data_IF_603864585755
#
_entry.id   IF_603864585755
#
_cell.length_a   1.000
_cell.length_b   1.000
_cell.length_c   1.000
_cell.angle_alpha   90.00
_cell.angle_beta   90.00
_cell.angle_gamma   90.00
#
_symmetry.space_group_name_H-M   'P 1'
#
loop_
_entity.id
_entity.type
_entity.pdbx_description
1 polymer ?
#
# COMPACT_ATOMS: atom_id res chain seq x y z
N UNK A 1 -9.00 -8.94 7.90
CA UNK A 1 -8.09 -8.01 7.48
C UNK A 1 -8.01 -6.68 7.82
N UNK A 2 -7.79 -5.81 8.60
CA UNK A 2 -7.91 -4.71 8.53
C UNK A 2 -8.10 -3.85 6.92
N UNK A 3 -9.34 -3.28 7.00
CA UNK A 3 -9.56 -1.97 6.17
C UNK A 3 -9.78 -0.93 6.37
N UNK A 4 -10.09 0.55 6.36
CA UNK A 4 -11.04 1.57 6.10
C UNK A 4 -10.96 2.26 4.85
N UNK A 5 -12.27 2.58 5.01
CA UNK A 5 -12.37 3.81 3.76
C UNK A 5 -13.56 5.05 4.13
N UNK A 6 -13.33 5.98 3.39
CA UNK A 6 -14.09 7.17 3.68
C UNK A 6 -15.51 7.42 2.40
N UNK A 7 -16.40 7.66 3.36
CA UNK A 7 -17.86 7.64 2.16
C UNK A 7 -17.88 8.94 1.86
N UNK A 8 -18.85 9.59 0.68
CA UNK A 8 -19.64 10.78 0.32
C UNK A 8 -21.02 10.13 0.03
N UNK A 9 -21.87 10.28 1.28
CA UNK A 9 -23.29 9.75 0.89
C UNK A 9 -22.84 8.34 0.70
N UNK A 10 -23.43 7.40 -0.14
CA UNK A 10 -23.16 5.86 -0.17
C UNK A 10 -22.22 5.56 -1.09
N UNK A 11 -21.13 6.40 -1.40
CA UNK A 11 -20.15 6.67 -2.38
C UNK A 11 -18.75 5.80 -1.69
N UNK A 12 -18.17 5.20 -1.54
CA UNK A 12 -16.74 4.80 -1.62
C UNK A 12 -15.58 6.01 -2.10
N UNK A 13 -15.10 6.84 -1.29
CA UNK A 13 -14.46 7.88 -2.15
C UNK A 13 -12.79 7.28 -1.85
N UNK A 14 -12.36 7.27 -0.59
CA UNK A 14 -11.08 7.02 -0.33
C UNK A 14 -11.12 5.33 0.41
N UNK A 15 -10.37 4.69 -0.18
CA UNK A 15 -9.72 3.59 1.24
C UNK A 15 -8.62 2.68 0.72
N UNK A 16 -8.38 1.98 1.84
CA UNK A 16 -7.27 1.00 1.78
C UNK A 16 -7.56 0.16 2.37
N UNK A 17 -6.72 -0.88 2.84
CA UNK A 17 -6.60 -2.64 3.47
C UNK A 17 -5.26 -2.90 3.60
N UNK A 18 -5.11 -3.49 4.55
CA UNK A 18 -3.89 -4.95 4.39
C UNK A 18 -4.64 -6.02 3.83
N UNK A 19 -3.00 -6.40 3.06
CA UNK A 19 -2.75 -7.66 2.45
C UNK A 19 -2.98 -8.60 3.30
N UNK A 20 -3.43 -9.97 3.15
CA UNK A 20 -2.68 -11.42 3.55
C UNK A 20 -1.36 -11.32 4.53
N UNK A 21 -0.30 -10.73 3.84
CA UNK A 21 1.35 -10.90 4.20
C UNK A 21 1.03 -9.85 5.44
N UNK A 22 0.15 -8.79 5.79
CA UNK A 22 0.28 -8.09 6.97
C UNK A 22 0.44 -6.44 6.73
N UNK A 23 1.05 -6.29 5.32
CA UNK A 23 1.24 -4.54 4.87
C UNK A 23 -0.33 -4.12 4.68
N UNK A 24 0.36 -2.83 4.61
CA UNK A 24 -1.11 -1.88 3.90
C UNK A 24 -0.41 -1.75 2.91
N UNK A 25 -1.63 -2.23 2.04
CA UNK A 25 -1.87 -1.84 0.29
C UNK A 25 -3.25 -1.54 -0.34
N UNK A 26 -3.75 -0.99 -1.54
CA UNK A 26 -4.16 -0.41 -2.40
C UNK A 26 -5.23 1.14 -2.15
N UNK A 27 -4.29 1.88 -1.17
CA UNK A 27 -4.56 3.26 -0.77
C UNK A 27 -5.18 3.79 -1.71
N UNK A 28 -6.28 4.12 -2.32
CA UNK A 28 -6.87 4.76 -3.76
C UNK A 28 -8.23 6.11 -2.81
N UNK A 29 -7.82 7.06 -3.92
CA UNK A 29 -8.96 8.30 -3.32
C UNK A 29 -9.30 8.48 -4.65
N UNK A 30 -10.08 8.46 -5.16
CA UNK A 30 -11.22 8.60 -6.28
C UNK A 30 -11.09 10.12 -6.53
N UNK A 31 -10.56 10.40 -7.97
CA UNK A 31 -10.07 11.56 -8.85
C UNK A 31 -10.71 12.67 -8.15
N UNK A 32 -11.56 12.97 -8.07
CA UNK A 32 -12.72 14.19 -7.97
C UNK A 32 -12.38 14.29 -6.43
N UNK A 33 -12.03 13.29 -5.38
CA UNK A 33 -12.10 13.86 -4.26
C UNK A 33 -10.47 13.47 -3.96
N UNK A 34 -9.48 13.86 -4.58
CA UNK A 34 -7.71 13.67 -3.83
C UNK A 34 -8.11 15.50 -3.99
N UNK A 35 -7.03 15.72 -3.33
CA UNK A 35 -6.05 16.55 -2.20
C UNK A 35 -7.00 17.26 -1.52
N UNK A 36 -7.67 16.83 -0.81
CA UNK A 36 -8.41 16.87 0.15
C UNK A 36 -8.26 16.11 1.28
N UNK A 37 -6.99 15.92 1.61
CA UNK A 37 -6.41 14.90 2.69
C UNK A 37 -7.01 13.04 2.78
N UNK A 38 -8.59 12.88 2.32
CA UNK A 38 -8.73 11.51 2.31
C UNK A 38 -7.57 10.33 2.60
N UNK A 39 -6.79 10.53 1.56
CA UNK A 39 -5.69 9.45 1.53
C UNK A 39 -5.13 9.25 3.09
N UNK A 40 -4.97 10.53 3.22
CA UNK A 40 -3.72 10.04 4.78
C UNK A 40 -4.91 9.95 6.12
N UNK A 41 -6.30 10.59 6.09
CA UNK A 41 -7.39 10.08 6.97
C UNK A 41 -7.65 8.30 6.64
N UNK A 42 -7.40 7.55 5.83
CA UNK A 42 -7.58 6.61 5.38
C UNK A 42 -6.88 5.72 6.00
N UNK A 43 -5.43 6.15 5.71
CA UNK A 43 -4.71 5.70 5.96
C UNK A 43 -4.19 5.52 7.51
N UNK A 44 -4.88 6.52 8.39
CA UNK A 44 -4.47 6.53 9.56
C UNK A 44 -5.31 6.22 10.30
N UNK A 45 -6.34 5.84 9.95
CA UNK A 45 -7.41 4.65 10.55
C UNK A 45 -7.30 3.46 10.66
N UNK A 46 -6.50 3.01 9.21
CA UNK A 46 -6.63 1.41 8.81
C UNK A 46 -5.15 1.39 10.10
N UNK A 47 -4.31 2.61 10.33
CA UNK A 47 -3.12 2.15 10.80
C UNK A 47 -3.53 1.86 12.73
N UNK A 48 -4.20 2.53 12.59
CA UNK A 48 -5.25 2.44 14.20
C UNK A 48 -5.93 0.79 14.52
N UNK A 49 -6.10 0.23 13.19
CA UNK A 49 -6.91 -0.87 13.27
C UNK A 49 -6.04 -1.71 13.40
N UNK A 50 -4.73 -2.12 12.93
CA UNK A 50 -3.36 -2.59 12.75
C UNK A 50 -3.05 -3.02 14.14
N UNK A 51 -2.88 -1.43 14.80
CA UNK A 51 -2.74 -1.70 16.19
C UNK A 51 -3.55 -2.32 17.13
N UNK A 52 -4.44 -2.08 16.94
CA UNK A 52 -5.56 -2.84 18.20
C UNK A 52 -5.59 -4.10 17.56
N UNK A 53 -5.66 -4.87 16.86
CA UNK A 53 -5.37 -5.76 16.62
C UNK A 53 -4.09 -6.68 16.82
N UNK A 54 -3.38 -5.57 17.27
CA UNK A 54 -1.89 -5.90 17.51
C UNK A 54 -0.46 -6.53 16.15
N UNK A 55 -0.98 -5.63 14.94
CA UNK A 55 -0.65 -5.75 14.00
C UNK A 55 0.17 -4.91 13.90
N UNK A 56 1.30 -4.69 13.14
CA UNK A 56 2.17 -3.61 12.80
C UNK A 56 2.40 -3.02 11.74
N UNK A 57 1.92 -1.80 11.72
CA UNK A 57 1.64 -1.15 10.81
C UNK A 57 2.70 -0.87 9.74
N UNK A 58 3.00 -1.30 8.25
CA UNK A 58 4.12 -1.13 7.31
C UNK A 58 3.36 -0.64 5.63
N UNK A 59 3.72 -0.38 5.33
CA UNK A 59 3.71 -0.53 3.72
C UNK A 59 5.16 -0.49 3.10
N UNK A 60 4.74 -0.92 1.46
CA UNK A 60 6.04 -0.74 0.71
C UNK A 60 5.77 0.68 -0.63
N UNK A 61 6.66 1.56 -0.73
CA UNK A 61 6.09 2.27 -1.78
C UNK A 61 6.91 1.92 -2.88
N UNK A 62 6.11 2.08 -4.05
CA UNK A 62 6.78 1.47 -5.46
C UNK A 62 7.91 2.73 -5.61
N UNK A 63 9.11 2.30 -5.89
CA UNK A 63 10.37 2.97 -6.40
C UNK A 63 10.11 3.95 -6.99
N UNK A 64 9.38 4.16 -7.98
CA UNK A 64 9.18 5.06 -9.16
C UNK A 64 7.92 5.53 -9.17
N UNK A 65 7.55 5.66 -8.22
CA UNK A 65 6.58 6.91 -7.95
C UNK A 65 6.89 7.87 -6.69
N UNK A 66 7.76 8.79 -7.77
CA UNK A 66 8.73 9.66 -6.77
C UNK A 66 7.98 10.62 -5.90
N UNK A 67 5.95 10.80 -5.98
CA UNK A 67 5.60 11.62 -5.80
C UNK A 67 5.32 10.87 -4.28
N UNK A 68 4.90 9.90 -4.48
CA UNK A 68 4.49 9.18 -3.20
C UNK A 68 5.84 8.94 -2.23
N UNK A 69 6.72 8.27 -2.92
CA UNK A 69 8.29 8.31 -2.04
C UNK A 69 8.32 9.21 -1.29
N UNK A 70 8.62 10.45 -2.23
CA UNK A 70 8.95 11.60 -1.58
C UNK A 70 8.30 12.16 -0.04
N UNK A 71 7.11 12.24 -0.58
CA UNK A 71 6.06 12.56 0.45
C UNK A 71 5.68 11.23 1.66
N UNK A 72 6.37 10.32 1.87
CA UNK A 72 6.45 9.23 2.84
C UNK A 72 7.54 9.43 3.25
N UNK A 73 9.00 9.96 2.70
CA UNK A 73 10.53 10.05 3.37
C UNK A 73 9.79 11.35 4.34
N UNK A 74 9.30 12.29 3.96
CA UNK A 74 8.75 13.80 4.67
C UNK A 74 7.99 14.06 5.54
N UNK A 75 7.21 12.43 5.95
CA UNK A 75 6.23 12.37 6.93
C UNK A 75 6.75 11.86 8.03
N UNK A 76 6.14 13.07 9.01
CA UNK A 76 6.34 12.80 10.31
C UNK A 76 5.49 11.40 10.87
N UNK A 77 4.34 11.26 10.46
CA UNK A 77 3.53 9.78 10.67
C UNK A 77 4.06 8.55 10.37
N UNK A 78 5.23 8.32 9.07
CA UNK A 78 5.92 7.41 8.93
C UNK A 78 7.16 7.22 9.38
N UNK A 79 7.88 6.29 9.78
CA UNK A 79 9.63 5.85 9.64
C UNK A 79 9.75 4.81 8.51
N UNK A 80 11.09 5.00 7.70
CA UNK A 80 11.34 4.40 6.85
C UNK A 80 12.56 3.13 7.42
N UNK A 81 12.28 2.04 7.06
CA UNK A 81 13.21 0.86 7.27
C UNK A 81 14.38 0.98 6.30
N UNK A 82 15.37 1.25 6.99
CA UNK A 82 16.65 1.18 6.74
C UNK A 82 17.68 0.89 7.03
N UNK A 83 18.70 0.38 6.40
CA UNK A 83 20.34 -1.02 6.82
C UNK A 83 20.93 0.19 7.93
N UNK A 84 21.95 -0.81 7.89
CA UNK A 84 22.90 -0.56 9.04
C UNK A 84 23.59 0.71 8.53
N UNK A 85 23.85 1.02 7.59
CA UNK A 85 24.43 2.50 6.56
C UNK A 85 23.45 3.40 6.07
N UNK A 86 22.48 3.18 6.85
CA UNK A 86 20.77 4.29 6.39
C UNK A 86 20.36 4.70 5.08
N UNK A 87 20.88 3.41 4.19
CA UNK A 87 20.53 2.85 2.78
C UNK A 87 19.24 2.08 2.97
N UNK A 88 17.62 2.92 2.03
CA UNK A 88 16.52 2.51 1.96
C UNK A 88 16.32 0.95 2.47
N UNK A 89 15.81 0.19 2.77
CA UNK A 89 15.83 -1.62 2.22
C UNK A 89 14.54 -1.57 1.31
N UNK A 90 15.06 -1.86 0.24
CA UNK A 90 14.13 -2.17 -1.34
C UNK A 90 13.91 -4.04 -1.19
N UNK A 91 12.90 -3.68 -1.56
CA UNK A 91 11.83 -5.71 -1.54
C UNK A 91 11.29 -5.49 -3.09
N UNK A 92 12.03 -6.10 -3.79
CA UNK A 92 12.16 -6.42 -5.18
C UNK A 92 11.07 -7.93 -5.32
N UNK A 93 9.84 -7.77 -5.95
CA UNK A 93 8.64 -8.43 -5.83
C UNK A 93 8.92 -9.24 -7.23
N UNK A 94 9.87 -10.56 -7.72
CA UNK A 94 9.68 -11.36 -8.78
C UNK A 94 8.80 -12.24 -8.87
N UNK A 95 8.34 -11.71 -10.05
CA UNK A 95 7.03 -13.21 -10.66
C UNK A 95 7.67 -14.26 -11.24
N UNK A 96 7.76 -14.92 -10.81
CA UNK A 96 7.76 -16.34 -11.72
C UNK A 96 6.52 -16.78 -12.48
N UNK A 97 6.61 -16.78 -13.79
CA UNK A 97 5.56 -17.65 -14.56
C UNK A 97 6.23 -19.16 -15.28
N UNK A 98 5.27 -20.24 -15.16
CA UNK A 98 5.81 -20.93 -16.36
C UNK A 98 5.99 -21.27 -17.50
N UNK A 99 6.86 -21.36 -18.07
CA UNK A 99 6.96 -21.24 -19.50
C UNK A 99 5.87 -22.34 -20.00
N UNK A 100 4.51 -21.93 -20.49
CA UNK A 100 3.95 -22.87 -21.08
C UNK A 100 4.66 -23.56 -22.37
N UNK A 101 4.43 -24.98 -22.19
CA UNK A 101 5.42 -26.19 -23.05
C UNK A 101 4.50 -25.75 -24.57
N UNK A 102 5.37 -26.18 -25.43
CA UNK A 102 4.34 -26.53 -26.90
C UNK A 102 3.29 -26.96 -26.63
N UNK A 103 2.38 -26.51 -27.34
CA UNK A 103 0.61 -26.86 -27.20
C UNK A 103 0.74 -27.65 -27.87
N UNK A 104 0.43 -29.21 -27.65
CA UNK A 104 0.30 -30.41 -28.28
C UNK A 104 0.04 -30.19 -29.39
N UNK A 105 0.21 -31.01 -30.99
CA UNK A 105 -0.60 -30.76 -31.73
C UNK A 105 -1.80 -31.20 -32.00
N UNK A 106 -2.69 -30.38 -32.95
CA UNK A 106 -4.19 -30.99 -32.85
C UNK A 106 -4.37 -31.83 -33.33
N UNK A 107 -4.73 -33.19 -32.67
CA UNK A 107 -5.16 -34.50 -33.48
C UNK A 107 -6.22 -34.53 -34.42
#
# INVERSE_FOLDING_TARGET
MPSALVRHGKEAVSFEMCDPSGFQNHLFTIEQHRGKGLGTAVEMRLCQQCISEQLWPFKCVELYNTSVLKSANESHLWTRLDDLSHNPIAINFIRFSKKNGPSAPAT
#
